data_IF_351584513197
#
_entry.id   IF_351584513197
#
_cell.length_a   1.000
_cell.length_b   1.000
_cell.length_c   1.000
_cell.angle_alpha   90.00
_cell.angle_beta   90.00
_cell.angle_gamma   90.00
#
_symmetry.space_group_name_H-M   'P 1'
#
loop_
_entity.id
_entity.type
_entity.pdbx_description
1 polymer ?
#
# COMPACT_ATOMS: atom_id res chain seq x y z
N UNK A 1 -1.65 -23.58 27.64
CA UNK A 1 -1.14 -22.74 26.56
C UNK A 1 -1.98 -21.19 27.23
N UNK A 2 -1.08 -20.32 27.90
CA UNK A 2 -1.64 -18.85 28.35
C UNK A 2 -1.61 -18.18 27.47
N UNK A 3 -2.39 -17.33 27.12
CA UNK A 3 -2.47 -16.17 26.35
C UNK A 3 -2.16 -14.89 26.65
N UNK A 4 -1.20 -14.55 26.39
CA UNK A 4 -0.33 -13.31 26.73
C UNK A 4 -0.20 -12.67 25.12
N UNK A 5 -0.79 -11.62 25.06
CA UNK A 5 -0.70 -10.58 23.59
C UNK A 5 -1.31 -11.13 22.17
N UNK A 6 -2.35 -10.53 21.60
CA UNK A 6 -3.58 -11.86 20.96
C UNK A 6 -2.72 -10.95 19.63
N UNK A 7 -1.80 -10.05 19.25
CA UNK A 7 -1.10 -9.13 17.97
C UNK A 7 0.50 -10.54 18.81
N UNK A 8 0.93 -11.12 19.57
CA UNK A 8 2.56 -11.45 19.19
C UNK A 8 1.90 -12.94 20.49
N UNK A 9 1.54 -14.09 19.63
CA UNK A 9 1.41 -15.02 20.12
C UNK A 9 2.70 -15.89 20.86
N UNK A 10 2.54 -16.28 21.74
CA UNK A 10 3.80 -17.74 22.51
C UNK A 10 3.67 -18.65 22.13
N UNK A 11 4.60 -19.55 21.43
CA UNK A 11 4.24 -20.98 21.12
C UNK A 11 5.51 -21.69 21.68
N UNK A 12 4.74 -22.74 22.21
CA UNK A 12 6.30 -23.85 23.20
C UNK A 12 5.91 -25.55 22.23
N UNK A 13 7.61 -25.84 22.22
CA UNK A 13 7.32 -27.13 21.68
C UNK A 13 7.18 -28.17 22.59
N UNK A 14 7.50 -29.49 22.12
CA UNK A 14 7.18 -30.71 23.23
C UNK A 14 8.20 -30.50 24.34
N UNK A 15 9.53 -29.74 23.71
CA UNK A 15 10.76 -30.34 24.37
C UNK A 15 10.81 -28.87 25.12
N UNK A 16 9.82 -28.36 25.46
CA UNK A 16 9.89 -26.98 26.53
C UNK A 16 10.26 -25.42 25.57
N UNK A 17 11.17 -25.91 24.65
CA UNK A 17 11.67 -24.44 23.85
C UNK A 17 10.43 -23.71 23.48
N UNK A 18 10.63 -22.25 23.51
CA UNK A 18 9.56 -21.38 23.01
C UNK A 18 9.82 -20.50 21.66
N UNK A 19 8.87 -20.19 21.28
CA UNK A 19 9.35 -18.89 20.24
C UNK A 19 8.38 -18.20 20.08
N UNK A 20 8.23 -16.68 20.38
CA UNK A 20 7.26 -15.36 19.79
C UNK A 20 7.16 -14.97 18.56
N UNK A 21 6.21 -15.13 17.72
CA UNK A 21 5.95 -14.61 16.99
C UNK A 21 4.99 -13.50 16.81
N UNK A 22 5.48 -12.01 15.95
CA UNK A 22 4.94 -10.92 16.03
C UNK A 22 3.93 -10.69 14.38
N UNK A 23 2.45 -10.97 14.84
CA UNK A 23 1.54 -11.51 14.01
C UNK A 23 1.48 -9.33 13.32
N UNK A 24 2.08 -9.18 12.18
CA UNK A 24 1.84 -7.58 12.21
C UNK A 24 0.68 -7.50 11.14
N UNK A 25 -0.08 -8.20 10.38
CA UNK A 25 -1.26 -8.24 9.50
C UNK A 25 -2.28 -9.38 10.13
N UNK A 26 -2.23 -9.72 10.81
CA UNK A 26 -3.54 -10.29 11.65
C UNK A 26 -3.66 -10.87 13.17
N UNK A 27 -4.87 -11.19 13.72
CA UNK A 27 -4.60 -11.02 14.81
C UNK A 27 -4.87 -12.64 15.22
N UNK A 28 -4.33 -12.87 16.28
CA UNK A 28 -4.33 -14.71 16.65
C UNK A 28 -5.56 -14.96 16.91
N UNK A 29 -6.07 -15.65 16.33
CA UNK A 29 -7.28 -16.34 16.03
C UNK A 29 -6.52 -18.23 15.38
N UNK A 30 -6.19 -18.69 16.16
CA UNK A 30 -5.81 -20.24 16.20
C UNK A 30 -5.69 -21.21 17.11
N UNK A 31 -6.09 -22.03 17.30
CA UNK A 31 -6.09 -22.74 18.30
C UNK A 31 -4.33 -23.87 18.31
N UNK A 32 -3.98 -24.15 17.59
CA UNK A 32 -2.69 -24.79 18.09
C UNK A 32 -1.77 -24.08 16.57
N UNK A 33 -0.13 -24.49 17.08
CA UNK A 33 0.71 -24.34 15.67
C UNK A 33 0.26 -24.82 14.13
N UNK A 34 0.20 -26.00 14.11
CA UNK A 34 -0.41 -25.90 12.55
C UNK A 34 -2.04 -24.68 12.22
N UNK A 35 -2.56 -24.31 13.20
CA UNK A 35 -3.61 -23.32 12.71
C UNK A 35 -3.14 -21.91 12.73
N UNK A 36 -2.09 -21.73 13.55
CA UNK A 36 -1.45 -20.82 13.15
C UNK A 36 -0.59 -20.57 11.50
N UNK A 37 -0.11 -21.77 11.31
CA UNK A 37 1.06 -21.74 9.98
C UNK A 37 0.18 -21.73 9.18
N UNK A 38 -1.00 -22.29 9.14
CA UNK A 38 -2.39 -21.82 8.03
C UNK A 38 -2.44 -20.90 7.58
N UNK A 39 -2.99 -19.64 8.75
CA UNK A 39 -3.78 -18.73 8.81
C UNK A 39 -2.22 -18.21 8.30
N UNK A 40 -0.99 -17.65 9.00
CA UNK A 40 0.21 -16.74 8.39
C UNK A 40 0.06 -17.28 6.97
N UNK A 41 0.07 -18.31 6.17
CA UNK A 41 0.26 -19.05 4.84
C UNK A 41 -1.29 -18.68 4.05
N UNK A 42 -1.97 -17.92 4.51
CA UNK A 42 -3.07 -17.62 3.64
C UNK A 42 -3.04 -16.15 3.06
N UNK A 43 -3.22 -15.99 1.48
CA UNK A 43 -2.72 -14.92 0.72
C UNK A 43 -3.39 -13.95 1.55
N UNK A 44 -2.46 -12.82 2.06
CA UNK A 44 -3.08 -11.59 2.45
C UNK A 44 -3.37 -10.30 1.09
N UNK A 45 -4.26 -9.69 1.66
CA UNK A 45 -4.75 -8.94 0.19
C UNK A 45 -3.76 -7.79 0.72
N UNK A 46 -3.56 -6.90 -0.60
CA UNK A 46 -2.98 -6.10 -0.95
C UNK A 46 -3.55 -4.76 -1.42
N UNK A 47 -3.01 -4.04 -1.06
CA UNK A 47 -3.63 -2.57 -1.54
C UNK A 47 -2.63 -1.97 -2.77
N UNK A 48 -2.79 -1.92 -3.95
CA UNK A 48 -2.16 -1.12 -4.95
C UNK A 48 -2.49 0.60 -5.12
N UNK A 49 -1.51 1.44 -5.08
CA UNK A 49 -1.32 2.41 -5.11
C UNK A 49 -0.33 2.97 -6.47
N UNK A 50 -0.96 3.40 -7.97
CA UNK A 50 0.54 3.84 -8.89
C UNK A 50 0.11 5.28 -9.29
N UNK A 51 1.16 5.39 -9.31
CA UNK A 51 0.81 7.00 -9.80
C UNK A 51 2.38 6.90 -10.76
N UNK A 52 2.00 7.90 -11.83
CA UNK A 52 2.67 8.05 -12.95
C UNK A 52 2.18 9.53 -13.56
N UNK A 53 2.98 10.33 -14.06
CA UNK A 53 2.63 11.48 -14.78
C UNK A 53 2.02 11.13 -16.08
N UNK A 54 0.74 12.38 -15.71
CA UNK A 54 -0.60 12.25 -16.62
C UNK A 54 -1.57 11.02 -15.70
N UNK A 55 -1.56 10.29 -14.62
CA UNK A 55 -2.44 9.41 -14.87
C UNK A 55 -1.82 8.49 -13.16
N UNK A 56 -3.00 7.84 -12.35
CA UNK A 56 -2.91 7.50 -11.55
C UNK A 56 -4.18 5.63 -11.55
N UNK A 57 -3.76 4.55 -10.36
CA UNK A 57 -4.66 3.46 -10.29
C UNK A 57 -4.59 3.23 -8.65
N UNK A 58 -5.34 2.70 -8.60
CA UNK A 58 -5.43 2.58 -7.08
C UNK A 58 -6.35 0.95 -6.83
N UNK A 59 -6.42 -0.05 -6.20
CA UNK A 59 -6.70 -1.26 -6.46
C UNK A 59 -6.36 -2.31 -4.97
N UNK A 60 -7.66 -2.83 -4.63
CA UNK A 60 -7.43 -3.62 -4.11
C UNK A 60 -6.87 -5.67 -4.50
N UNK A 61 -5.99 -5.91 -3.89
CA UNK A 61 -5.84 -6.77 -4.36
C UNK A 61 -5.91 -8.22 -4.03
N UNK A 62 -6.03 -9.61 -3.87
CA UNK A 62 -6.01 -10.93 -3.29
C UNK A 62 -5.98 -12.03 -4.24
N UNK A 63 -3.91 -12.59 -3.97
CA UNK A 63 -3.20 -13.45 -4.26
C UNK A 63 -3.23 -12.62 -5.89
N UNK A 64 -3.40 -12.86 -6.74
CA UNK A 64 -3.20 -12.50 -8.38
C UNK A 64 -4.36 -12.22 -8.72
N UNK A 65 -5.26 -11.43 -8.34
CA UNK A 65 -6.66 -11.05 -8.78
C UNK A 65 -7.15 -9.64 -8.05
N UNK A 66 -7.28 -8.49 -9.02
CA UNK A 66 -7.79 -6.95 -8.67
C UNK A 66 -9.27 -7.38 -8.59
N UNK A 67 -9.82 -6.90 -6.79
CA UNK A 67 -11.30 -7.36 -6.47
C UNK A 67 -12.14 -5.83 -6.48
N UNK A 68 -10.99 -4.94 -6.29
CA UNK A 68 -11.75 -3.24 -6.76
C UNK A 68 -10.54 -2.59 -7.18
N UNK A 69 -11.01 -1.59 -7.99
CA UNK A 69 -10.12 -0.29 -8.83
C UNK A 69 -10.83 0.61 -8.67
N UNK A 70 -10.13 1.94 -8.62
CA UNK A 70 -9.88 2.92 -9.33
C UNK A 70 -8.62 3.57 -9.75
N UNK A 71 -9.57 4.71 -11.25
CA UNK A 71 -8.11 4.23 -11.89
C UNK A 71 -8.51 6.33 -12.56
N UNK A 72 -7.71 7.17 -12.65
CA UNK A 72 -7.96 8.32 -13.44
C UNK A 72 -6.68 9.16 -13.70
N UNK A 73 -7.22 10.35 -14.59
CA UNK A 73 -6.04 10.84 -15.00
C UNK A 73 -5.45 12.86 -14.57
N UNK A 74 -5.44 13.07 -14.42
CA UNK A 74 -4.96 14.72 -14.44
C UNK A 74 -4.01 15.14 -15.54
N UNK A 75 -3.96 16.27 -16.19
CA UNK A 75 -2.93 16.74 -17.28
C UNK A 75 -1.98 17.28 -16.11
N UNK A 76 -0.79 16.67 -16.71
CA UNK A 76 0.91 17.17 -16.26
C UNK A 76 1.64 17.65 -17.33
N UNK A 77 1.71 18.94 -17.61
CA UNK A 77 2.60 19.18 -18.49
C UNK A 77 4.13 18.43 -18.46
N UNK A 78 5.08 18.11 -20.08
CA UNK A 78 6.17 17.60 -19.98
C UNK A 78 7.06 19.22 -19.63
N UNK A 79 8.51 18.94 -19.53
CA UNK A 79 9.26 19.68 -19.91
C UNK A 79 9.84 20.37 -21.11
N UNK A 80 9.67 21.51 -21.49
CA UNK A 80 10.24 22.05 -22.68
C UNK A 80 11.57 22.24 -22.86
N UNK A 81 12.16 22.53 -23.81
CA UNK A 81 13.46 22.50 -24.06
C UNK A 81 14.03 24.35 -23.72
N UNK A 82 13.12 24.96 -24.52
CA UNK A 82 13.46 26.20 -24.16
C UNK A 82 14.17 27.40 -23.21
N UNK A 83 15.10 28.22 -22.91
CA UNK A 83 15.63 28.53 -21.84
C UNK A 83 14.59 30.15 -22.21
N UNK A 84 14.70 30.84 -20.64
CA UNK A 84 13.98 32.07 -20.56
C UNK A 84 13.51 32.08 -19.43
N UNK A 85 12.92 33.38 -18.98
CA UNK A 85 12.02 33.93 -18.03
C UNK A 85 10.69 33.54 -18.15
N UNK A 86 10.15 32.47 -19.18
CA UNK A 86 9.26 31.76 -18.87
C UNK A 86 9.59 30.52 -18.49
N UNK A 87 10.28 29.53 -18.04
CA UNK A 87 10.69 28.61 -17.80
C UNK A 87 10.22 28.45 -16.62
N UNK A 88 10.49 29.78 -15.57
CA UNK A 88 10.00 29.52 -13.96
C UNK A 88 8.40 28.96 -13.87
N UNK A 89 7.88 30.20 -14.67
CA UNK A 89 6.35 29.97 -14.72
C UNK A 89 6.15 28.29 -14.89
N UNK A 90 6.53 27.52 -16.08
CA UNK A 90 6.10 26.13 -16.15
C UNK A 90 6.83 25.43 -15.33
N UNK A 91 7.67 25.76 -14.91
CA UNK A 91 8.36 25.11 -13.44
C UNK A 91 6.90 24.69 -12.81
N UNK A 92 6.57 25.71 -12.07
CA UNK A 92 5.87 26.29 -11.08
C UNK A 92 4.43 25.38 -11.73
N UNK A 93 3.88 25.63 -12.76
CA UNK A 93 2.73 25.16 -13.18
C UNK A 93 2.45 23.58 -13.03
N UNK A 94 3.82 23.01 -13.39
CA UNK A 94 3.74 21.68 -13.74
C UNK A 94 3.93 21.15 -12.21
N UNK A 95 4.81 21.75 -11.14
CA UNK A 95 4.67 21.58 -9.85
C UNK A 95 3.19 21.32 -9.31
N UNK A 96 2.82 22.32 -9.56
CA UNK A 96 0.83 22.35 -9.29
C UNK A 96 0.02 21.77 -9.94
N UNK A 97 0.23 21.45 -10.95
CA UNK A 97 -0.02 19.77 -11.29
C UNK A 97 -0.33 19.01 -11.20
N UNK A 98 1.10 18.82 -11.02
CA UNK A 98 1.42 16.95 -10.08
C UNK A 98 1.12 17.11 -8.77
N UNK A 99 0.81 18.50 -8.39
CA UNK A 99 0.18 18.07 -6.76
C UNK A 99 -1.38 17.22 -6.96
N UNK A 100 -1.89 18.44 -7.89
CA UNK A 100 -3.27 17.87 -8.09
C UNK A 100 -3.39 16.27 -9.12
N UNK A 101 -2.66 16.13 -9.33
CA UNK A 101 -2.34 14.60 -9.57
C UNK A 101 -2.27 13.34 -8.92
N UNK A 102 -1.34 14.33 -8.00
CA UNK A 102 -1.76 13.27 -6.60
C UNK A 102 -2.35 13.68 -5.32
N UNK A 103 -2.88 14.36 -5.03
CA UNK A 103 -4.12 14.64 -4.61
C UNK A 103 -5.68 13.65 -4.64
N UNK A 104 -5.65 13.22 -6.23
CA UNK A 104 -6.74 12.58 -6.92
C UNK A 104 -6.43 11.04 -6.91
N UNK A 105 -5.11 11.28 -6.59
CA UNK A 105 -4.90 9.83 -5.84
C UNK A 105 -4.91 9.72 -4.79
N UNK A 106 -4.33 10.23 -3.79
CA UNK A 106 -4.80 9.54 -2.31
C UNK A 106 -5.85 9.79 -2.52
N UNK A 107 -7.10 10.48 -2.63
CA UNK A 107 -8.23 10.88 -2.11
C UNK A 107 -9.13 9.51 -2.75
N UNK A 108 -8.70 9.01 -3.77
CA UNK A 108 -8.62 7.67 -4.55
C UNK A 108 -8.40 6.52 -3.40
N UNK A 109 -7.60 6.59 -3.10
CA UNK A 109 -6.78 5.60 -2.12
C UNK A 109 -7.45 5.88 -0.77
N UNK A 110 -7.67 6.44 -0.28
CA UNK A 110 -8.52 6.95 0.64
C UNK A 110 -9.45 6.42 1.07
N UNK A 111 -10.20 6.54 -0.10
CA UNK A 111 -11.95 6.24 -0.02
C UNK A 111 -11.79 4.57 -0.61
N UNK A 112 -11.10 4.20 -0.78
CA UNK A 112 -10.89 2.52 -1.33
C UNK A 112 -10.51 1.64 -0.25
N UNK A 113 -8.76 1.71 0.37
CA UNK A 113 -8.21 1.50 0.95
C UNK A 113 -9.19 0.91 2.69
N UNK A 114 -9.03 0.04 2.71
CA UNK A 114 -9.81 0.10 4.34
C UNK A 114 -8.82 0.90 5.44
N UNK A 115 -8.98 0.53 6.74
CA UNK A 115 -8.15 1.69 7.80
C UNK A 115 -7.25 0.82 7.99
N UNK A 116 -7.44 -0.60 8.09
CA UNK A 116 -6.62 -1.67 8.59
C UNK A 116 -5.99 -2.43 7.76
N UNK A 117 -5.47 -3.41 8.41
CA UNK A 117 -4.75 -4.61 8.01
C UNK A 117 -4.61 -5.01 6.26
N UNK A 118 -3.82 -4.16 5.54
CA UNK A 118 -3.54 -4.18 4.11
C UNK A 118 -2.17 -3.77 3.96
N UNK A 119 -1.07 -4.45 3.58
CA UNK A 119 0.29 -4.04 2.58
C UNK A 119 -0.44 -2.74 1.68
N UNK A 120 0.68 -2.05 1.51
CA UNK A 120 0.37 -1.17 0.33
C UNK A 120 1.75 -0.97 -0.22
N UNK A 121 1.28 -1.70 -1.48
CA UNK A 121 2.31 -1.90 -2.62
C UNK A 121 2.39 -0.49 -3.33
N UNK A 122 3.53 0.43 -3.52
CA UNK A 122 3.06 1.41 -4.63
C UNK A 122 4.30 1.47 -5.58
N UNK A 123 4.04 1.80 -6.63
CA UNK A 123 4.57 1.79 -8.42
C UNK A 123 4.05 3.18 -9.14
N UNK A 124 5.26 3.39 -9.79
CA UNK A 124 5.31 4.43 -10.55
C UNK A 124 6.85 5.73 -10.55
N UNK A 125 6.36 6.69 -11.26
CA UNK A 125 7.42 8.09 -10.63
C UNK A 125 7.57 7.91 -9.82
N UNK A 126 8.87 7.80 -9.37
CA UNK A 126 9.70 7.97 -8.21
C UNK A 126 9.32 9.32 -7.26
N UNK A 127 9.08 10.28 -8.15
CA UNK A 127 9.50 11.22 -7.94
C UNK A 127 8.02 12.21 -7.01
N UNK A 128 6.93 11.07 -7.70
CA UNK A 128 5.16 11.06 -7.58
C UNK A 128 5.20 10.64 -6.59
N UNK A 129 5.70 9.50 -5.64
CA UNK A 129 5.50 8.49 -4.44
C UNK A 129 6.15 9.04 -3.13
N UNK A 130 6.64 10.33 -3.29
CA UNK A 130 8.01 10.52 -1.92
C UNK A 130 7.05 11.64 -1.30
#
# INVERSE_FOLDING_TARGET
MTRDDADRPVLQAVDGATATIDLVFDRADYEDVPGLVRQVGAAHPYALLLVRRGGWAVGLAEGTTVTDSRVGTRYVQGKTKAGGWSQQRYARRRAQQADGLIEAAASAAHALFPRRDRLVVSGGDRLLLR
#
